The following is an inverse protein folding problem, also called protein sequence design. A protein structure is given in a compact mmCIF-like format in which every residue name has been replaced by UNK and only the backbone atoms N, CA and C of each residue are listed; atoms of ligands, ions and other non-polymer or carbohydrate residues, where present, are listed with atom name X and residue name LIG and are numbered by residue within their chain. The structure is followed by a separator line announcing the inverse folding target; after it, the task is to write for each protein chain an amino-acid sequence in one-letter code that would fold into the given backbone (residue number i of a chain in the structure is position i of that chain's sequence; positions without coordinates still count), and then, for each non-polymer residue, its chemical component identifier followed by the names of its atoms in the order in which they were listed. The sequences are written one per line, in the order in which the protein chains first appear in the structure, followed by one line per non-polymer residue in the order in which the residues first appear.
data_IF_646785970203
#
_entry.id   IF_646785970203
#
_cell.length_a   1.000
_cell.length_b   1.000
_cell.length_c   1.000
_cell.angle_alpha   90.00
_cell.angle_beta   90.00
_cell.angle_gamma   90.00
#
_symmetry.space_group_name_H-M   'P 1'
#
loop_
_entity.id
_entity.type
_entity.pdbx_description
1 polymer ?
#
# COMPACT_ATOMS: atom_id res chain seq x y z
N UNK A 1 57.88 1.63 11.21
CA UNK A 1 56.95 1.70 9.96
C UNK A 1 56.71 0.57 9.34
N UNK A 2 56.78 -0.46 9.21
CA UNK A 2 56.34 -1.81 7.93
C UNK A 2 54.80 -2.08 8.77
N UNK A 3 54.28 -2.01 10.51
CA UNK A 3 53.15 -2.57 10.82
C UNK A 3 51.73 -1.13 11.15
N UNK A 4 52.17 -0.28 10.87
CA UNK A 4 51.52 1.24 10.18
C UNK A 4 51.30 1.32 9.12
N UNK A 5 51.90 0.74 8.10
CA UNK A 5 51.60 0.97 6.70
C UNK A 5 50.67 0.03 6.24
N UNK A 6 50.63 -1.68 7.06
CA UNK A 6 49.95 -2.43 6.69
C UNK A 6 48.04 -2.16 7.26
N UNK A 7 48.18 -1.34 8.73
CA UNK A 7 46.85 -0.89 9.42
C UNK A 7 46.17 0.01 8.68
N UNK A 8 46.91 0.70 7.99
CA UNK A 8 46.44 2.07 6.94
C UNK A 8 45.80 1.75 5.98
N UNK A 9 46.49 0.47 5.00
CA UNK A 9 46.04 -0.65 4.15
C UNK A 9 44.71 -0.96 4.39
N UNK A 10 44.30 -1.48 5.82
CA UNK A 10 43.47 -2.61 6.08
C UNK A 10 42.35 -1.33 6.18
N UNK A 11 42.33 -0.54 6.32
CA UNK A 11 41.39 0.78 6.83
C UNK A 11 40.73 1.27 5.64
N UNK A 12 41.43 1.07 4.36
CA UNK A 12 41.26 1.44 3.18
C UNK A 12 40.37 0.76 2.54
N UNK A 13 40.75 -0.59 2.64
CA UNK A 13 39.88 -1.62 2.06
C UNK A 13 38.87 -1.63 2.49
N UNK A 14 38.57 -1.72 4.13
CA UNK A 14 36.95 -1.74 4.74
C UNK A 14 36.62 -0.25 3.97
N UNK A 15 36.80 0.91 3.45
CA UNK A 15 36.04 1.83 2.80
C UNK A 15 35.35 1.46 1.97
N UNK A 16 36.11 0.81 0.74
CA UNK A 16 35.97 0.74 -0.68
C UNK A 16 34.50 -0.10 -0.75
N UNK A 17 33.92 -1.22 -0.14
CA UNK A 17 33.26 -2.39 0.12
C UNK A 17 32.06 -1.74 0.28
N UNK A 18 31.89 -0.44 0.94
CA UNK A 18 30.82 0.39 1.49
C UNK A 18 30.15 1.28 0.26
N UNK A 19 31.03 1.22 -0.77
CA UNK A 19 30.65 2.20 -2.13
C UNK A 19 30.18 1.02 -3.67
N UNK A 20 30.29 0.20 -3.22
CA UNK A 20 29.44 -0.82 -4.15
C UNK A 20 27.67 -1.40 -4.75
N UNK A 21 27.00 -0.90 -3.81
CA UNK A 21 25.88 -1.62 -3.95
C UNK A 21 24.80 -0.12 -4.26
N UNK A 22 24.69 -0.41 -5.56
CA UNK A 22 23.92 0.32 -6.80
C UNK A 22 24.59 0.17 -7.76
N UNK A 23 24.14 -1.61 -8.30
CA UNK A 23 24.68 -2.34 -9.24
C UNK A 23 23.09 -2.91 -9.90
N UNK A 24 23.50 -2.68 -11.11
CA UNK A 24 21.76 -3.68 -11.46
C UNK A 24 22.06 -4.80 -11.24
N UNK A 25 20.85 -5.33 -11.84
CA UNK A 25 21.11 -7.75 -12.02
C UNK A 25 22.66 -7.23 -12.72
N UNK A 26 23.05 -6.79 -14.01
CA UNK A 26 23.86 -6.71 -14.66
C UNK A 26 25.18 -6.06 -14.49
N UNK A 27 25.49 -5.22 -13.20
CA UNK A 27 26.72 -4.88 -12.65
C UNK A 27 26.54 -3.74 -13.43
N UNK A 28 25.83 -2.83 -14.25
CA UNK A 28 25.98 -1.46 -14.41
C UNK A 28 25.68 -0.52 -13.43
N UNK A 29 26.08 0.72 -13.23
CA UNK A 29 26.29 2.02 -12.23
C UNK A 29 24.39 2.26 -12.79
N UNK A 30 23.60 2.35 -11.84
CA UNK A 30 22.16 2.61 -11.79
C UNK A 30 22.36 4.58 -11.76
N UNK A 31 22.56 4.76 -12.91
CA UNK A 31 22.56 6.08 -13.37
C UNK A 31 20.99 7.10 -12.31
N UNK A 32 20.84 7.74 -12.20
CA UNK A 32 19.48 8.63 -11.16
C UNK A 32 19.21 9.19 -12.38
N UNK A 33 18.71 8.89 -13.70
CA UNK A 33 17.75 9.52 -14.79
C UNK A 33 16.49 10.28 -13.97
N UNK A 34 15.57 11.39 -14.32
CA UNK A 34 14.05 11.63 -14.68
C UNK A 34 13.45 10.83 -15.07
N UNK A 35 12.50 9.88 -14.40
CA UNK A 35 11.47 9.16 -15.30
C UNK A 35 10.86 9.31 -16.21
N UNK A 36 11.09 8.66 -17.25
CA UNK A 36 10.03 9.09 -18.90
C UNK A 36 8.71 9.43 -18.50
N UNK A 37 8.28 10.09 -19.47
CA UNK A 37 6.09 10.09 -19.29
C UNK A 37 5.45 8.59 -19.21
N UNK A 38 6.16 8.26 -20.22
CA UNK A 38 5.39 6.40 -19.91
C UNK A 38 6.12 5.84 -19.27
N UNK A 39 7.40 6.01 -18.42
CA UNK A 39 7.57 5.15 -17.20
C UNK A 39 6.82 5.58 -15.53
N UNK A 40 6.35 7.26 -16.27
CA UNK A 40 5.39 8.17 -14.94
C UNK A 40 4.04 7.39 -14.99
N UNK A 41 3.39 6.97 -16.40
CA UNK A 41 2.17 6.49 -16.72
C UNK A 41 2.06 4.93 -16.70
N UNK A 42 2.97 4.56 -16.62
CA UNK A 42 3.31 3.01 -16.20
C UNK A 42 3.08 2.79 -14.51
N UNK A 43 3.72 3.51 -13.86
CA UNK A 43 3.57 3.36 -12.77
C UNK A 43 2.62 3.62 -11.82
N UNK A 44 1.98 4.76 -12.25
CA UNK A 44 0.33 5.21 -11.90
C UNK A 44 -0.54 4.22 -12.04
N UNK A 45 -0.44 3.86 -13.36
CA UNK A 45 -1.42 2.20 -13.63
C UNK A 45 -1.34 1.63 -12.62
N UNK A 46 0.03 1.48 -12.22
CA UNK A 46 0.28 0.16 -11.12
C UNK A 46 -0.40 0.19 -10.11
N UNK A 47 -0.08 1.83 -9.56
CA UNK A 47 -0.80 2.04 -8.54
C UNK A 47 -2.30 2.01 -8.49
N UNK A 48 -2.99 2.02 -8.83
CA UNK A 48 -4.83 2.14 -9.60
C UNK A 48 -4.41 0.67 -9.60
N UNK A 49 -3.98 0.04 -10.06
CA UNK A 49 -4.17 -1.79 -10.36
C UNK A 49 -4.26 -2.07 -9.23
N UNK A 50 -2.89 -1.65 -8.08
CA UNK A 50 -2.71 -2.64 -7.08
C UNK A 50 -3.93 -1.81 -5.87
N UNK A 51 -4.49 -0.71 -6.31
CA UNK A 51 -5.80 0.18 -5.45
C UNK A 51 -6.75 -0.69 -5.33
N UNK A 52 -6.87 -0.94 -6.94
CA UNK A 52 -8.41 -1.65 -7.15
C UNK A 52 -8.12 -3.50 -6.76
N UNK A 53 -7.53 -4.02 -6.73
CA UNK A 53 -6.92 -5.17 -5.96
C UNK A 53 -7.07 -5.06 -4.89
N UNK A 54 -6.67 -4.30 -3.95
CA UNK A 54 -6.78 -4.00 -2.42
C UNK A 54 -8.33 -3.73 -2.17
N UNK A 55 -8.51 -2.97 -3.14
CA UNK A 55 -10.00 -2.79 -2.44
C UNK A 55 -11.00 -3.69 -2.60
N UNK A 56 -10.89 -4.32 -3.76
CA UNK A 56 -11.69 -6.20 -4.36
C UNK A 56 -11.21 -7.13 -3.14
N UNK A 57 -10.28 -6.95 -2.44
CA UNK A 57 -9.69 -8.00 -1.66
C UNK A 57 -10.30 -7.65 -0.22
N UNK A 58 -10.21 -6.27 0.13
CA UNK A 58 -11.76 -6.04 1.36
C UNK A 58 -12.81 -6.21 1.42
N UNK A 59 -13.31 -5.82 0.23
CA UNK A 59 -14.74 -6.06 -0.17
C UNK A 59 -15.20 -7.70 -0.31
N UNK A 60 -14.19 -8.71 -0.16
CA UNK A 60 -14.50 -10.11 -0.18
C UNK A 60 -14.25 -10.37 1.59
N UNK A 61 -13.73 -9.30 2.16
CA UNK A 61 -14.24 -10.15 3.89
C UNK A 61 -15.59 -9.29 4.27
N UNK A 62 -16.17 -8.09 3.48
CA UNK A 62 -17.73 -7.82 3.97
C UNK A 62 -18.77 -9.05 4.38
N UNK A 63 -19.81 -8.80 4.71
CA UNK A 63 -20.86 -9.85 4.71
C UNK A 63 -22.12 -8.88 3.78
N UNK A 64 -21.68 -7.98 3.74
CA UNK A 64 -22.67 -7.44 2.81
C UNK A 64 -23.29 -8.13 1.33
N UNK A 65 -24.26 -7.13 0.70
CA UNK A 65 -24.46 -8.04 -0.23
C UNK A 65 -23.97 -7.54 -1.52
N UNK A 66 -24.07 -7.65 -2.75
CA UNK A 66 -23.15 -7.18 -3.95
C UNK A 66 -23.30 -6.10 -4.65
N UNK A 67 -24.71 -5.31 -4.10
CA UNK A 67 -25.44 -3.82 -4.18
C UNK A 67 -24.79 -3.07 -3.04
N UNK A 68 -24.85 -3.10 -1.85
CA UNK A 68 -24.22 -3.00 -0.97
C UNK A 68 -22.61 -2.97 -1.13
N UNK A 69 -22.15 -4.17 -1.62
CA UNK A 69 -20.47 -3.74 -2.01
C UNK A 69 -20.00 -2.98 -2.92
N UNK A 70 -20.98 -2.75 -4.01
CA UNK A 70 -20.83 -1.55 -4.90
C UNK A 70 -20.88 -0.58 -4.63
N UNK A 71 -21.78 -0.18 -4.11
CA UNK A 71 -22.18 1.09 -3.11
C UNK A 71 -20.64 1.97 -1.93
N UNK A 72 -20.21 0.56 -1.26
CA UNK A 72 -19.13 0.42 -0.50
C UNK A 72 -18.08 0.82 -1.41
N UNK A 73 -17.16 -0.05 -2.64
CA UNK A 73 -16.61 0.16 -3.46
C UNK A 73 -16.51 1.76 -3.90
N UNK A 74 -17.94 2.61 -4.14
CA UNK A 74 -17.33 3.74 -4.84
C UNK A 74 -17.04 4.89 -3.57
N UNK A 75 -18.14 4.29 -2.21
CA UNK A 75 -17.30 5.99 -1.20
C UNK A 75 -15.65 5.58 -1.02
N UNK A 76 -15.53 3.80 -0.76
CA UNK A 76 -13.77 3.74 -1.01
C UNK A 76 -12.84 4.41 -1.74
N UNK A 77 -13.48 4.46 -3.00
CA UNK A 77 -12.77 4.82 -4.48
C UNK A 77 -12.89 6.43 -3.55
N UNK A 78 -13.91 7.41 -3.56
CA UNK A 78 -14.26 8.76 -3.47
C UNK A 78 -13.48 9.20 -1.97
N UNK A 79 -13.00 8.59 -0.86
CA UNK A 79 -12.43 8.36 0.06
C UNK A 79 -11.21 8.20 -0.61
N UNK A 80 -10.35 7.30 -1.34
CA UNK A 80 -8.81 7.79 -1.42
C UNK A 80 -8.47 8.71 -2.43
N UNK A 81 -9.57 9.26 -3.15
CA UNK A 81 -9.40 10.41 -3.67
C UNK A 81 -9.63 11.98 -3.13
N UNK A 82 -10.54 11.89 -2.08
CA UNK A 82 -10.37 12.73 -1.15
C UNK A 82 -9.32 13.01 -0.17
N UNK A 83 -8.27 11.60 0.16
CA UNK A 83 -7.33 11.69 0.97
C UNK A 83 -6.26 12.14 0.22
N UNK A 84 -6.41 11.77 -1.02
CA UNK A 84 -5.15 12.25 -1.74
C UNK A 84 -5.27 13.91 -2.47
N UNK A 85 -6.45 14.80 -1.82
CA UNK A 85 -6.44 16.08 -2.62
C UNK A 85 -5.96 16.53 -0.85
N UNK A 86 -6.40 15.85 0.45
CA UNK A 86 -6.13 16.19 1.19
C UNK A 86 -4.56 16.61 1.61
N UNK A 87 -3.88 15.49 0.79
CA UNK A 87 -2.52 15.37 1.00
C UNK A 87 -1.63 15.87 0.15
N UNK A 88 -2.25 16.47 -1.06
CA UNK A 88 -1.43 17.64 -2.07
C UNK A 88 -1.94 18.89 -1.36
N UNK A 89 -2.66 19.29 -0.68
CA UNK A 89 -2.89 20.52 0.39
C UNK A 89 -1.74 20.84 0.94
N UNK A 90 -1.50 22.23 0.81
CA UNK A 90 -0.12 22.75 1.66
C UNK A 90 -1.66 23.59 2.67
N UNK A 91 -0.45 22.44 4.08
CA UNK A 91 -0.89 22.71 5.40
C UNK A 91 0.22 23.83 5.74
N UNK A 92 0.10 24.80 7.07
CA UNK A 92 1.02 25.69 7.41
C UNK A 92 1.40 24.46 8.51
N UNK A 93 0.89 23.63 9.24
CA UNK A 93 1.01 22.72 10.19
C UNK A 93 0.78 21.55 9.68
N UNK A 94 1.64 20.42 10.17
CA UNK A 94 1.38 18.90 10.03
C UNK A 94 0.23 18.97 11.30
N UNK A 95 -0.52 19.28 12.22
CA UNK A 95 -1.76 19.39 12.48
C UNK A 95 -2.75 19.35 11.93
N UNK A 96 -3.13 20.40 11.01
CA UNK A 96 -3.87 20.83 10.33
C UNK A 96 -4.09 19.60 9.30
N UNK A 97 -2.96 19.22 8.40
CA UNK A 97 -3.25 17.74 8.00
C UNK A 97 -4.28 17.04 8.78
N UNK A 98 -3.42 16.72 9.51
CA UNK A 98 -3.82 15.38 10.66
C UNK A 98 -5.27 15.81 11.39
N UNK A 99 -5.81 16.59 11.31
CA UNK A 99 -7.50 17.44 11.61
C UNK A 99 -8.15 17.14 10.43
N UNK A 100 -7.53 17.35 9.31
CA UNK A 100 -8.51 17.44 7.57
C UNK A 100 -8.63 15.88 7.67
N UNK A 101 -7.73 15.28 7.89
CA UNK A 101 -7.53 13.52 7.27
C UNK A 101 -8.29 12.86 8.71
N UNK A 102 -8.51 13.70 9.60
CA UNK A 102 -9.64 13.24 10.92
C UNK A 102 -10.67 13.20 10.54
N UNK A 103 -11.05 14.60 10.42
CA UNK A 103 -12.55 15.17 9.88
C UNK A 103 -13.20 13.95 8.72
N UNK A 104 -12.04 14.06 7.55
CA UNK A 104 -12.80 12.76 6.40
C UNK A 104 -12.81 11.92 7.09
N UNK A 105 -11.74 10.82 7.77
CA UNK A 105 -12.16 10.05 8.23
C UNK A 105 -13.36 9.66 8.80
N UNK A 106 -13.85 10.68 9.77
CA UNK A 106 -15.34 10.95 10.65
C UNK A 106 -16.56 10.97 10.05
N UNK A 107 -16.42 11.88 8.59
CA UNK A 107 -17.28 12.11 7.88
C UNK A 107 -17.79 11.36 6.38
N UNK A 108 -16.78 10.93 5.91
CA UNK A 108 -16.98 10.47 4.60
C UNK A 108 -17.86 8.91 4.40
N UNK A 109 -18.25 8.55 5.41
CA UNK A 109 -18.18 7.10 5.64
C UNK A 109 -19.91 7.15 6.54
N UNK A 110 -20.40 8.44 6.64
CA UNK A 110 -22.01 8.27 7.44
C UNK A 110 -23.16 7.91 6.95
N UNK A 111 -22.92 8.51 5.89
CA UNK A 111 -24.15 7.71 5.09
C UNK A 111 -23.87 6.49 4.62
N UNK A 112 -23.36 5.67 4.76
CA UNK A 112 -22.95 3.84 4.83
C UNK A 112 -23.53 3.54 6.14
N UNK A 113 -23.51 4.32 7.47
CA UNK A 113 -23.77 3.67 8.81
C UNK A 113 -25.33 3.26 8.69
N UNK A 114 -26.13 4.03 8.16
CA UNK A 114 -27.41 3.62 7.60
C UNK A 114 -27.56 2.40 6.77
N UNK A 115 -26.95 2.08 5.88
CA UNK A 115 -26.95 1.33 4.09
C UNK A 115 -26.22 -0.35 5.07
N UNK A 116 -25.45 -0.14 5.81
CA UNK A 116 -24.52 -1.24 5.90
C UNK A 116 -24.63 -1.75 7.45
N UNK A 117 -24.21 -2.91 7.85
CA UNK A 117 -24.24 -3.23 8.58
C UNK A 117 -22.91 -2.62 9.91
N UNK A 118 -23.56 -3.25 10.82
CA UNK A 118 -22.20 -2.29 12.14
C UNK A 118 -20.93 -3.09 11.88
N UNK A 119 -20.87 -4.21 11.82
CA UNK A 119 -19.93 -5.16 11.36
C UNK A 119 -19.18 -4.61 10.57
N UNK A 120 -19.89 -4.65 9.27
CA UNK A 120 -19.05 -4.12 7.93
C UNK A 120 -18.78 -2.59 7.52
N UNK A 121 -19.17 -1.88 8.78
CA UNK A 121 -18.92 -0.82 8.91
C UNK A 121 -17.49 -0.53 9.74
N UNK A 122 -17.67 -1.37 11.01
CA UNK A 122 -16.65 -1.38 11.58
C UNK A 122 -15.16 -2.18 10.65
N UNK A 123 -15.36 -3.11 9.71
CA UNK A 123 -14.28 -3.56 9.21
C UNK A 123 -13.65 -2.26 8.12
N UNK A 124 -15.30 -1.50 7.99
CA UNK A 124 -14.42 -0.11 6.88
C UNK A 124 -13.30 0.67 7.94
N UNK A 125 -14.13 1.02 8.97
CA UNK A 125 -12.97 1.80 9.98
C UNK A 125 -11.93 1.43 10.42
N UNK A 126 -11.79 0.22 10.65
CA UNK A 126 -10.44 -0.75 10.51
C UNK A 126 -9.75 -0.30 9.56
N UNK A 127 -9.94 -0.36 8.55
CA UNK A 127 -9.27 -0.52 6.75
C UNK A 127 -8.68 1.37 6.85
N UNK A 128 -9.75 1.71 6.88
CA UNK A 128 -8.59 3.37 6.60
C UNK A 128 -7.57 4.20 7.79
N UNK A 129 -8.01 3.46 8.99
CA UNK A 129 -6.95 3.27 10.03
C UNK A 129 -5.52 2.80 9.68
N UNK A 130 -5.65 1.78 8.72
CA UNK A 130 -4.60 1.48 8.47
C UNK A 130 -4.55 0.00 8.95
N UNK A 131 -5.38 -0.84 9.27
CA UNK A 131 -5.30 -1.84 10.46
C UNK A 131 -5.91 -3.27 9.43
N UNK A 132 -5.91 -3.31 8.09
CA UNK A 132 -6.30 -3.89 7.02
C UNK A 132 -5.07 -4.69 6.72
N UNK A 133 -5.17 -5.78 7.54
CA UNK A 133 -3.85 -6.83 6.18
C UNK A 133 -4.52 -7.88 5.01
N UNK A 134 -3.96 -7.02 3.84
CA UNK A 134 -4.23 -8.06 2.67
C UNK A 134 -3.70 -9.32 2.65
N UNK A 135 -2.79 -9.59 2.90
CA UNK A 135 -1.81 -10.69 2.94
C UNK A 135 -2.39 -11.49 3.67
N UNK A 136 -3.05 -11.64 4.78
CA UNK A 136 -3.60 -12.46 5.52
C UNK A 136 -5.18 -13.29 4.64
N UNK A 137 -5.64 -11.94 4.02
CA UNK A 137 -7.17 -12.51 3.06
C UNK A 137 -6.91 -13.13 1.85
N UNK A 138 -5.23 -12.93 1.04
CA UNK A 138 -4.57 -13.57 0.52
C UNK A 138 -4.42 -15.01 0.72
N UNK A 139 -3.61 -15.65 2.13
CA UNK A 139 -3.59 -16.62 2.54
C UNK A 139 -4.65 -17.28 2.73
N UNK A 140 -5.64 -16.99 3.29
CA UNK A 140 -6.93 -17.77 3.73
C UNK A 140 -7.61 -17.71 2.21
N UNK A 141 -7.72 -17.24 1.00
CA UNK A 141 -7.91 -17.20 -0.54
C UNK A 141 -7.08 -18.66 -0.89
N UNK A 142 -5.99 -18.60 -0.47
CA UNK A 142 -4.89 -19.62 -1.41
C UNK A 142 -5.16 -20.78 -0.66
N UNK A 143 -5.44 -21.06 0.99
CA UNK A 143 -5.79 -22.33 1.73
C UNK A 143 -6.95 -22.90 1.16
N UNK A 144 -7.82 -22.00 1.08
CA UNK A 144 -9.36 -22.04 0.28
C UNK A 144 -9.71 -22.82 -0.65
N UNK A 145 -8.58 -22.33 -1.92
CA UNK A 145 -8.88 -23.15 -3.16
C UNK A 145 -8.00 -24.22 -3.47
N UNK A 146 -7.13 -24.51 -2.05
CA UNK A 146 -6.32 -25.63 -2.33
C UNK A 146 -7.08 -26.96 -1.86
N UNK A 147 -7.66 -26.45 -0.52
CA UNK A 147 -8.75 -27.35 0.26
C UNK A 147 -9.98 -27.82 -1.09
N UNK A 148 -10.41 -27.05 -1.78
CA UNK A 148 -11.32 -27.20 -2.70
C UNK A 148 -10.98 -28.45 -3.80
N UNK A 149 -9.58 -28.14 -4.27
CA UNK A 149 -9.19 -29.26 -5.48
C UNK A 149 -8.80 -30.69 -4.99
N UNK A 150 -8.47 -31.06 -3.40
CA UNK A 150 -7.93 -32.10 -2.71
C UNK A 150 -9.83 -32.98 -2.66
N UNK A 151 -10.33 -31.90 -2.48
CA UNK A 151 -11.84 -32.38 -2.24
C UNK A 151 -12.62 -33.04 -3.60
N UNK A 152 -11.97 -32.84 -4.86
CA UNK A 152 -12.45 -32.98 -6.25
C UNK A 152 -11.67 -34.25 -6.60
N UNK A 153 -10.93 -34.25 -6.52
CA UNK A 153 -9.74 -35.56 -6.47
C UNK A 153 -10.10 -36.45 -5.88
N UNK A 154 -10.74 -36.97 -4.70
CA UNK A 154 -11.05 -37.45 -4.04
C UNK A 154 -12.78 -37.84 -4.44
#
# INVERSE_FOLDING_TARGET
MKKAALLTFILLLAFSTYAQSRRDRMGNPVISREPTEDEIAKYEQKLEDRKDEFIANFLTTLEADDFQKEIIKQYINSYFDAKKEVLKIKYEHSIDRKEAIKKLNETHFKDLEELISENDMTKIKDMIKGDFDEKEVKKKKKKKRKKKKKDKDE
#
